data_IF_199011625827
#
_entry.id   IF_199011625827
#
_cell.length_a   1.000
_cell.length_b   1.000
_cell.length_c   1.000
_cell.angle_alpha   90.00
_cell.angle_beta   90.00
_cell.angle_gamma   90.00
#
_symmetry.space_group_name_H-M   'P 1'
#
loop_
_entity.id
_entity.type
_entity.pdbx_description
1 polymer ?
#
# COMPACT_ATOMS: atom_id res chain seq x y z
N UNK A 1 42.98 1.75 -32.01
CA UNK A 1 43.45 1.36 -30.89
C UNK A 1 42.51 0.93 -29.78
N UNK A 2 42.75 -0.60 -30.33
CA UNK A 2 41.74 -1.64 -29.47
C UNK A 2 42.58 -2.32 -28.45
N UNK A 3 42.08 -2.26 -27.13
CA UNK A 3 42.95 -2.94 -25.99
C UNK A 3 41.11 -3.34 -25.32
N UNK A 4 41.66 -5.20 -25.38
CA UNK A 4 40.95 -6.00 -24.65
C UNK A 4 41.66 -6.29 -23.15
N UNK A 5 40.90 -6.02 -22.03
CA UNK A 5 41.13 -6.88 -20.94
C UNK A 5 40.55 -8.18 -20.40
N UNK A 6 41.63 -8.87 -20.34
CA UNK A 6 41.11 -10.25 -19.89
C UNK A 6 40.23 -10.81 -18.90
N UNK A 7 39.47 -12.02 -18.94
CA UNK A 7 38.80 -12.54 -17.53
C UNK A 7 39.60 -12.91 -16.83
N UNK A 8 39.27 -13.07 -15.67
CA UNK A 8 39.80 -14.28 -14.66
C UNK A 8 38.06 -14.73 -13.71
N UNK A 9 38.13 -15.18 -14.17
CA UNK A 9 37.07 -16.79 -13.36
C UNK A 9 37.68 -17.19 -12.16
N UNK A 10 37.08 -17.27 -11.00
CA UNK A 10 37.49 -17.40 -9.50
C UNK A 10 36.06 -18.40 -9.50
N UNK A 11 36.74 -19.78 -9.84
CA UNK A 11 35.74 -21.11 -8.79
C UNK A 11 36.11 -20.85 -7.49
N UNK A 12 34.83 -21.50 -6.58
CA UNK A 12 34.23 -22.49 -5.55
C UNK A 12 34.71 -22.11 -4.24
N UNK A 13 33.76 -22.03 -3.43
CA UNK A 13 33.88 -22.76 -1.61
C UNK A 13 32.16 -22.86 -1.95
N UNK A 14 32.07 -24.07 -1.64
CA UNK A 14 30.48 -24.67 -0.78
C UNK A 14 30.84 -24.86 0.39
N UNK A 15 30.57 -24.33 1.63
CA UNK A 15 30.13 -24.41 2.73
C UNK A 15 28.58 -24.96 3.47
N UNK A 16 28.52 -26.19 3.27
CA UNK A 16 27.49 -26.95 3.94
C UNK A 16 28.06 -26.65 5.78
N UNK A 17 27.15 -26.17 5.98
CA UNK A 17 26.79 -25.92 7.20
C UNK A 17 25.64 -26.48 7.69
N UNK A 18 25.82 -27.99 8.98
CA UNK A 18 24.48 -28.80 8.97
C UNK A 18 23.58 -28.13 10.11
N UNK A 19 22.26 -28.71 9.60
CA UNK A 19 21.32 -28.14 10.10
C UNK A 19 21.53 -28.64 11.89
N UNK A 20 21.21 -28.13 13.35
CA UNK A 20 21.14 -28.88 14.05
C UNK A 20 19.49 -29.67 14.91
N UNK A 21 19.66 -30.45 15.35
CA UNK A 21 18.45 -31.31 15.35
C UNK A 21 17.19 -31.35 16.12
N UNK A 22 15.69 -31.11 16.20
CA UNK A 22 14.78 -30.72 16.99
C UNK A 22 15.37 -31.03 18.22
N UNK A 23 14.30 -30.05 19.08
CA UNK A 23 14.24 -30.35 20.63
C UNK A 23 12.77 -31.35 20.43
N UNK A 24 12.44 -32.12 21.63
CA UNK A 24 11.19 -32.69 21.89
C UNK A 24 10.43 -31.94 22.52
N UNK A 25 9.55 -31.37 22.19
CA UNK A 25 7.87 -30.80 22.89
C UNK A 25 7.93 -30.77 24.63
N UNK A 26 7.99 -30.12 25.39
CA UNK A 26 7.53 -30.06 26.71
C UNK A 26 6.38 -30.69 26.99
N UNK A 27 5.81 -31.76 28.01
CA UNK A 27 4.69 -32.35 28.39
C UNK A 27 3.36 -31.08 28.76
N UNK A 28 2.37 -32.07 28.63
CA UNK A 28 1.40 -31.48 28.42
C UNK A 28 1.32 -30.80 30.08
N UNK A 29 0.68 -29.55 30.72
CA UNK A 29 0.20 -29.63 31.91
C UNK A 29 -1.40 -28.78 31.99
N UNK A 30 -2.02 -29.70 32.67
CA UNK A 30 -3.75 -29.51 32.80
C UNK A 30 -3.58 -27.90 33.70
N UNK A 31 -4.46 -27.38 32.65
CA UNK A 31 -4.93 -26.22 33.50
C UNK A 31 -6.56 -26.36 33.79
N UNK A 32 -6.28 -25.95 35.34
CA UNK A 32 -7.60 -26.17 35.96
C UNK A 32 -8.49 -24.91 35.66
N UNK A 33 -9.63 -25.47 35.42
CA UNK A 33 -11.29 -24.61 35.66
C UNK A 33 -11.22 -23.39 36.13
N UNK A 34 -11.37 -22.17 35.70
CA UNK A 34 -11.59 -20.64 36.67
C UNK A 34 -12.85 -20.49 36.30
N UNK A 35 -13.83 -20.68 36.40
CA UNK A 35 -15.29 -19.66 36.58
C UNK A 35 -14.66 -17.95 36.66
N UNK A 36 -15.10 -17.36 35.30
CA UNK A 36 -15.34 -15.88 35.32
C UNK A 36 -16.39 -15.96 34.78
N UNK A 37 -17.31 -15.27 35.55
CA UNK A 37 -18.46 -15.56 35.00
C UNK A 37 -18.81 -13.79 34.16
N UNK A 38 -19.27 -13.84 32.86
CA UNK A 38 -19.53 -12.80 31.90
C UNK A 38 -21.23 -13.26 31.85
N UNK A 39 -21.50 -12.05 31.76
CA UNK A 39 -23.18 -11.56 31.90
C UNK A 39 -23.23 -12.29 30.77
N UNK A 40 -23.90 -13.53 30.03
CA UNK A 40 -24.14 -13.79 28.80
C UNK A 40 -25.54 -12.69 28.53
N UNK A 41 -25.44 -11.62 27.86
CA UNK A 41 -26.33 -10.95 27.31
C UNK A 41 -26.45 -11.96 26.02
N UNK A 42 -27.98 -12.50 25.71
CA UNK A 42 -28.47 -13.20 24.84
C UNK A 42 -28.81 -12.09 23.70
N UNK A 43 -28.15 -12.20 22.51
CA UNK A 43 -28.27 -11.27 21.71
C UNK A 43 -28.83 -12.30 20.43
N UNK A 44 -29.25 -13.51 20.69
CA UNK A 44 -29.64 -15.25 19.58
C UNK A 44 -30.53 -14.48 18.73
N UNK A 45 -31.12 -13.85 18.74
CA UNK A 45 -32.35 -13.45 17.72
C UNK A 45 -32.42 -12.22 17.02
N UNK A 46 -31.53 -11.23 17.60
CA UNK A 46 -30.61 -10.01 17.15
C UNK A 46 -29.73 -10.37 15.84
N UNK A 47 -28.87 -11.18 16.05
CA UNK A 47 -27.52 -11.80 15.22
C UNK A 47 -28.32 -12.62 14.40
N UNK A 48 -29.60 -13.43 14.02
CA UNK A 48 -29.86 -14.19 12.91
C UNK A 48 -30.41 -13.29 11.91
N UNK A 49 -31.12 -12.30 12.77
CA UNK A 49 -31.87 -10.84 11.67
C UNK A 49 -30.81 -10.57 11.14
N UNK A 50 -29.57 -10.05 12.08
CA UNK A 50 -28.68 -9.38 11.27
C UNK A 50 -27.82 -10.00 10.26
N UNK A 51 -27.71 -11.68 10.32
CA UNK A 51 -26.75 -12.55 9.24
C UNK A 51 -28.07 -12.29 8.11
N UNK A 52 -29.15 -12.38 8.52
CA UNK A 52 -29.57 -12.51 7.78
C UNK A 52 -30.68 -11.74 6.62
N UNK A 53 -30.18 -10.56 6.96
CA UNK A 53 -30.40 -9.00 6.42
C UNK A 53 -29.19 -9.05 4.96
N UNK A 54 -28.06 -9.26 6.03
CA UNK A 54 -26.18 -9.50 5.20
C UNK A 54 -26.41 -10.27 4.04
N UNK A 55 -26.66 -11.38 4.39
CA UNK A 55 -26.25 -12.94 3.44
C UNK A 55 -26.95 -12.67 2.22
N UNK A 56 -28.38 -12.36 2.58
CA UNK A 56 -29.14 -12.59 1.56
C UNK A 56 -29.32 -11.74 -0.12
N UNK A 57 -29.06 -9.99 0.00
CA UNK A 57 -28.53 -9.37 -0.97
C UNK A 57 -27.20 -10.01 -2.03
N UNK A 58 -26.32 -9.84 -0.60
CA UNK A 58 -24.95 -10.22 -1.49
C UNK A 58 -25.60 -11.94 -2.35
N UNK A 59 -26.32 -12.62 -1.67
CA UNK A 59 -26.79 -14.22 -2.33
C UNK A 59 -27.44 -14.02 -3.15
N UNK A 60 -28.00 -12.91 -3.02
CA UNK A 60 -29.31 -12.63 -4.84
C UNK A 60 -28.28 -11.62 -5.75
N UNK A 61 -27.30 -11.24 -5.46
CA UNK A 61 -26.78 -10.74 -6.57
C UNK A 61 -25.76 -11.37 -7.04
N UNK A 62 -25.30 -12.35 -6.39
CA UNK A 62 -24.47 -13.37 -6.32
C UNK A 62 -24.84 -14.55 -6.87
N UNK A 63 -26.27 -15.01 -6.86
CA UNK A 63 -27.09 -15.79 -7.84
C UNK A 63 -27.25 -15.42 -9.33
N UNK A 64 -27.50 -13.94 -9.79
CA UNK A 64 -27.60 -13.41 -10.80
C UNK A 64 -26.21 -13.41 -12.17
N UNK A 65 -25.41 -13.47 -11.12
CA UNK A 65 -24.08 -12.76 -12.14
C UNK A 65 -23.02 -14.47 -11.37
N UNK A 66 -23.63 -15.22 -10.67
CA UNK A 66 -23.06 -16.37 -10.16
C UNK A 66 -21.90 -16.42 -9.12
N UNK A 67 -22.45 -17.38 -8.08
CA UNK A 67 -22.09 -17.58 -7.17
C UNK A 67 -20.59 -16.91 -6.57
N UNK A 68 -20.33 -15.43 -5.42
CA UNK A 68 -19.17 -15.12 -5.35
C UNK A 68 -18.24 -16.41 -4.62
N UNK A 69 -19.02 -16.89 -3.65
CA UNK A 69 -18.14 -18.19 -3.00
C UNK A 69 -17.09 -18.91 -4.33
N UNK A 70 -17.89 -19.36 -5.34
CA UNK A 70 -17.23 -20.24 -6.73
C UNK A 70 -16.16 -19.19 -7.29
N UNK A 71 -16.70 -17.72 -7.52
CA UNK A 71 -15.69 -16.82 -8.13
C UNK A 71 -14.90 -15.90 -7.45
N UNK A 72 -14.57 -16.18 -6.02
CA UNK A 72 -13.38 -15.66 -5.52
C UNK A 72 -12.13 -16.76 -6.06
N UNK A 73 -12.36 -17.72 -5.71
CA UNK A 73 -11.19 -18.52 -6.33
C UNK A 73 -10.78 -18.59 -7.54
N UNK A 74 -11.64 -18.52 -8.32
CA UNK A 74 -11.63 -17.93 -9.84
C UNK A 74 -10.99 -16.57 -10.28
N UNK A 75 -11.33 -15.82 -9.69
CA UNK A 75 -10.89 -14.16 -9.02
C UNK A 75 -9.11 -14.31 -9.02
N UNK A 76 -8.71 -15.00 -8.00
CA UNK A 76 -7.52 -14.81 -7.85
C UNK A 76 -6.85 -15.83 -8.71
N UNK A 77 -7.22 -16.87 -9.74
CA UNK A 77 -6.24 -16.80 -10.56
C UNK A 77 -6.92 -16.29 -12.03
N UNK A 78 -7.37 -15.18 -12.06
CA UNK A 78 -7.67 -14.52 -13.39
C UNK A 78 -8.85 -15.19 -14.47
N UNK A 79 -9.42 -15.94 -13.60
CA UNK A 79 -10.61 -17.12 -14.82
C UNK A 79 -12.14 -16.65 -14.80
N UNK A 80 -11.76 -15.55 -14.57
CA UNK A 80 -13.34 -14.65 -14.63
C UNK A 80 -13.62 -14.53 -15.77
N UNK A 81 -14.71 -14.19 -16.80
CA UNK A 81 -14.70 -14.55 -17.87
C UNK A 81 -15.04 -12.92 -18.41
N UNK A 82 -15.23 -12.08 -19.27
CA UNK A 82 -15.79 -11.20 -19.35
C UNK A 82 -17.41 -10.69 -19.19
N UNK A 83 -17.98 -11.62 -19.09
CA UNK A 83 -19.67 -11.45 -19.11
C UNK A 83 -19.79 -11.77 -17.73
N UNK A 84 -18.97 -12.66 -16.91
CA UNK A 84 -19.17 -12.63 -15.47
C UNK A 84 -18.56 -11.18 -14.58
N UNK A 85 -17.50 -10.44 -15.27
CA UNK A 85 -16.80 -9.60 -14.86
C UNK A 85 -17.69 -8.07 -14.99
N UNK A 86 -18.42 -8.16 -16.35
CA UNK A 86 -19.78 -6.64 -16.68
C UNK A 86 -20.53 -7.33 -15.63
N UNK A 87 -20.96 -8.42 -15.60
CA UNK A 87 -22.31 -8.76 -14.44
C UNK A 87 -21.37 -7.84 -13.02
N UNK A 88 -20.41 -8.65 -12.59
CA UNK A 88 -20.03 -8.06 -11.37
C UNK A 88 -19.96 -6.37 -11.24
N UNK A 89 -19.32 -6.06 -12.35
CA UNK A 89 -19.22 -4.49 -12.50
C UNK A 89 -20.95 -3.67 -12.63
N UNK A 90 -21.76 -4.13 -13.22
CA UNK A 90 -23.07 -4.12 -12.67
C UNK A 90 -23.76 -3.79 -11.71
N UNK A 91 -23.58 -4.91 -11.07
CA UNK A 91 -24.10 -5.01 -9.68
C UNK A 91 -23.11 -4.55 -8.41
N UNK A 92 -21.61 -3.73 -8.83
CA UNK A 92 -20.76 -2.95 -8.19
C UNK A 92 -21.91 -1.60 -8.10
N UNK A 93 -22.22 -1.43 -9.16
CA UNK A 93 -23.40 0.00 -9.64
C UNK A 93 -24.18 -0.13 -8.88
N UNK A 94 -25.19 -0.89 -8.84
CA UNK A 94 -26.33 -1.26 -8.25
C UNK A 94 -26.59 -1.22 -7.36
N UNK A 95 -25.51 -1.33 -6.56
CA UNK A 95 -25.27 -2.17 -4.88
C UNK A 95 -25.65 -0.57 -4.00
N UNK A 96 -26.51 -1.06 -3.40
CA UNK A 96 -27.08 0.31 -2.05
C UNK A 96 -25.59 0.02 -1.02
N UNK A 97 -25.78 -1.11 -0.78
CA UNK A 97 -24.78 -1.60 0.51
C UNK A 97 -23.31 -1.31 0.34
N UNK A 98 -23.01 -0.83 0.73
CA UNK A 98 -21.02 -0.56 0.76
C UNK A 98 -20.02 -1.41 1.31
N UNK A 99 -21.04 -2.53 2.02
CA UNK A 99 -19.97 -3.79 2.41
C UNK A 99 -20.12 -4.96 1.15
N UNK A 100 -21.08 -4.46 0.22
CA UNK A 100 -21.70 -5.16 -0.94
C UNK A 100 -20.36 -4.94 -1.64
N UNK A 101 -20.96 -3.59 -2.65
CA UNK A 101 -19.31 -2.96 -2.84
C UNK A 101 -18.01 -3.80 -2.66
N UNK A 102 -18.07 -3.18 -1.59
CA UNK A 102 -16.56 -3.44 -0.98
C UNK A 102 -16.07 -5.02 -1.49
N UNK A 103 -16.89 -6.11 -1.27
CA UNK A 103 -17.04 -7.44 -1.90
C UNK A 103 -16.68 -7.59 -3.31
N UNK A 104 -17.61 -7.00 -3.82
CA UNK A 104 -17.49 -7.04 -5.77
C UNK A 104 -16.47 -6.32 -5.95
N UNK A 105 -16.03 -5.37 -5.54
CA UNK A 105 -15.11 -4.38 -5.93
C UNK A 105 -13.75 -5.59 -6.12
N UNK A 106 -13.25 -5.98 -4.45
CA UNK A 106 -12.16 -6.68 -4.27
C UNK A 106 -12.31 -7.79 -5.22
N UNK A 107 -12.86 -8.94 -5.64
CA UNK A 107 -12.68 -9.24 -6.47
C UNK A 107 -12.68 -9.15 -7.50
N UNK A 108 -12.97 -7.97 -8.21
CA UNK A 108 -12.59 -7.74 -9.69
C UNK A 108 -11.46 -7.07 -9.58
N UNK A 109 -10.71 -6.32 -8.55
CA UNK A 109 -9.64 -6.12 -8.06
C UNK A 109 -8.67 -7.27 -8.13
N UNK A 110 -8.86 -8.33 -7.86
CA UNK A 110 -7.88 -9.42 -7.53
C UNK A 110 -7.91 -10.42 -8.84
N UNK A 111 -9.45 -10.38 -9.89
CA UNK A 111 -9.03 -10.86 -11.15
C UNK A 111 -8.13 -9.70 -12.01
N UNK A 112 -8.34 -8.77 -11.87
CA UNK A 112 -7.89 -7.97 -12.79
C UNK A 112 -6.40 -7.96 -12.45
N UNK A 113 -5.75 -8.09 -11.17
CA UNK A 113 -4.53 -8.20 -11.26
C UNK A 113 -4.01 -9.77 -11.25
N UNK A 114 -4.64 -10.93 -11.22
CA UNK A 114 -4.01 -12.37 -11.37
C UNK A 114 -4.01 -12.53 -12.99
N UNK A 115 -4.97 -11.92 -14.00
CA UNK A 115 -4.99 -11.64 -15.32
C UNK A 115 -3.41 -10.90 -15.67
N UNK A 116 -2.53 -9.89 -14.52
CA UNK A 116 -1.75 -9.24 -15.23
C UNK A 116 -2.37 -7.46 -16.05
N UNK A 117 -3.92 -7.48 -15.94
CA UNK A 117 -4.95 -6.29 -16.66
C UNK A 117 -4.39 -5.22 -15.49
N UNK A 118 -3.31 -4.83 -14.96
CA UNK A 118 -2.99 -3.76 -14.60
C UNK A 118 -3.73 -2.26 -15.18
N UNK A 119 -4.44 -2.11 -15.97
CA UNK A 119 -4.77 -1.34 -16.25
C UNK A 119 -6.35 -0.76 -15.73
N UNK A 120 -6.83 -1.94 -15.80
CA UNK A 120 -8.41 -2.75 -15.31
C UNK A 120 -8.07 -2.66 -13.67
N UNK A 121 -6.55 -2.97 -13.42
CA UNK A 121 -6.92 -3.16 -11.72
C UNK A 121 -6.94 -1.76 -11.22
N UNK A 122 -6.11 -0.84 -11.72
CA UNK A 122 -6.31 0.78 -11.21
C UNK A 122 -7.04 1.24 -11.56
N UNK A 123 -8.37 1.02 -12.33
CA UNK A 123 -9.35 1.29 -12.37
C UNK A 123 -10.66 1.00 -11.47
N UNK A 124 -10.31 -0.08 -11.17
CA UNK A 124 -11.23 -0.97 -9.70
C UNK A 124 -10.61 -0.14 -8.38
N UNK A 125 -8.88 0.01 -8.38
CA UNK A 125 -8.26 0.44 -7.47
C UNK A 125 -9.32 1.95 -6.84
N UNK A 126 -9.06 2.67 -8.18
CA UNK A 126 -9.09 4.08 -7.78
C UNK A 126 -10.66 4.52 -7.43
N UNK A 127 -11.61 4.12 -8.14
CA UNK A 127 -13.13 3.69 -7.85
C UNK A 127 -13.26 3.36 -6.57
N UNK A 128 -12.51 1.89 -6.02
CA UNK A 128 -12.78 1.55 -4.40
C UNK A 128 -12.57 2.50 -3.44
N UNK A 129 -11.28 3.43 -3.69
CA UNK A 129 -10.78 4.18 -3.10
C UNK A 129 -11.34 5.63 -3.02
N UNK A 130 -11.83 5.83 -3.79
CA UNK A 130 -12.83 7.10 -3.75
C UNK A 130 -14.41 7.00 -3.61
N UNK A 131 -14.79 5.95 -3.62
CA UNK A 131 -16.53 5.77 -3.53
C UNK A 131 -16.93 4.85 -2.36
N UNK A 132 -15.85 3.30 -2.04
CA UNK A 132 -15.95 2.68 -1.45
C UNK A 132 -15.72 2.62 -0.07
N UNK A 133 -14.36 2.07 -0.22
CA UNK A 133 -13.65 2.00 1.33
C UNK A 133 -12.13 3.32 0.91
N UNK A 134 -12.25 4.00 1.19
CA UNK A 134 -10.66 5.16 1.14
C UNK A 134 -10.23 5.16 2.12
N UNK A 135 -10.45 4.54 3.41
CA UNK A 135 -10.04 4.09 5.01
C UNK A 135 -9.10 3.24 4.63
N UNK A 136 -9.05 1.99 3.68
CA UNK A 136 -8.02 0.78 3.54
C UNK A 136 -6.68 1.45 3.63
N UNK A 137 -5.65 1.33 4.78
CA UNK A 137 -4.64 1.58 4.40
C UNK A 137 -3.45 0.72 3.66
N UNK A 138 -3.63 -0.88 3.63
CA UNK A 138 -3.43 -1.77 3.08
C UNK A 138 -3.51 -1.71 1.43
N UNK A 139 -4.83 -1.43 0.83
CA UNK A 139 -4.93 -0.90 -0.52
C UNK A 139 -3.92 0.00 -0.78
N UNK A 140 -4.54 1.71 0.12
CA UNK A 140 -3.78 3.01 -0.17
C UNK A 140 -2.23 2.33 0.13
N UNK A 141 -1.59 1.72 0.56
CA UNK A 141 -0.45 1.61 0.27
C UNK A 141 0.20 1.17 -0.88
N UNK A 142 -0.57 -0.27 -1.48
CA UNK A 142 -0.04 -1.33 -2.52
C UNK A 142 -0.49 -0.47 -3.95
N UNK A 143 -1.29 0.74 -3.46
CA UNK A 143 -1.36 1.31 -4.90
C UNK A 143 -0.50 2.37 -4.94
N UNK A 144 -0.22 3.20 -4.07
CA UNK A 144 0.93 4.18 -3.95
C UNK A 144 2.50 3.59 -4.50
N UNK A 145 2.40 1.99 -4.24
CA UNK A 145 3.59 1.70 -4.93
C UNK A 145 3.65 1.34 -5.76
N UNK A 146 2.59 1.04 -6.45
CA UNK A 146 1.97 1.14 -8.19
C UNK A 146 2.16 1.84 -8.90
N UNK A 147 2.11 2.99 -8.11
CA UNK A 147 1.77 4.62 -8.92
C UNK A 147 3.39 5.17 -8.77
N UNK A 148 4.04 4.73 -8.01
CA UNK A 148 5.22 5.15 -7.56
C UNK A 148 6.29 4.86 -9.20
N UNK A 149 5.71 3.50 -9.59
CA UNK A 149 6.89 3.15 -10.63
C UNK A 149 6.16 3.98 -12.15
N UNK A 150 5.58 4.49 -11.77
CA UNK A 150 5.15 4.72 -13.08
C UNK A 150 5.65 6.39 -13.34
N UNK A 151 5.29 7.70 -14.13
CA UNK A 151 5.85 9.15 -14.72
C UNK A 151 5.30 10.03 -13.89
N UNK A 152 5.64 11.21 -13.74
CA UNK A 152 6.03 12.07 -12.51
C UNK A 152 4.53 12.22 -12.82
N UNK A 153 3.76 12.43 -14.05
CA UNK A 153 1.78 12.66 -14.04
C UNK A 153 1.09 12.32 -13.07
N UNK A 154 1.70 10.98 -12.22
CA UNK A 154 1.11 10.24 -11.19
C UNK A 154 1.43 10.53 -9.71
N UNK A 155 2.72 11.33 -9.83
CA UNK A 155 3.46 11.96 -8.44
C UNK A 155 2.52 12.69 -7.38
N UNK A 156 1.56 12.89 -7.60
CA UNK A 156 0.07 13.80 -7.09
C UNK A 156 -0.48 12.55 -6.42
N UNK A 157 -0.85 11.63 -7.31
CA UNK A 157 -1.72 10.84 -6.83
C UNK A 157 -0.75 9.57 -5.80
N UNK A 158 0.10 9.73 -6.01
CA UNK A 158 1.24 8.99 -5.45
C UNK A 158 1.35 9.30 -4.07
N UNK A 159 1.43 10.74 -3.82
CA UNK A 159 1.67 11.04 -2.62
C UNK A 159 0.54 11.42 -2.05
N UNK A 160 -0.92 11.73 -2.48
CA UNK A 160 -2.12 11.40 -1.95
C UNK A 160 -2.35 10.14 -1.38
N UNK A 161 -2.28 8.44 -2.03
CA UNK A 161 -2.45 7.43 -1.28
C UNK A 161 -1.68 7.27 -0.96
N UNK A 162 -0.57 8.23 -0.70
CA UNK A 162 0.35 7.31 0.60
C UNK A 162 0.38 8.24 2.09
N UNK A 163 -0.08 9.52 2.20
CA UNK A 163 -0.45 10.35 2.86
C UNK A 163 -1.77 9.78 3.73
N UNK A 164 -2.91 9.25 2.86
CA UNK A 164 -4.04 8.60 3.12
C UNK A 164 -4.11 6.86 4.15
N UNK A 165 -2.72 6.56 3.46
CA UNK A 165 -2.36 5.03 4.43
C UNK A 165 -1.78 5.79 5.48
N UNK A 166 -0.90 6.42 5.66
CA UNK A 166 -0.21 7.16 6.76
C UNK A 166 -1.41 7.87 7.70
N UNK A 167 -1.81 8.16 7.24
CA UNK A 167 -3.33 8.94 8.05
C UNK A 167 -3.98 7.56 9.36
N UNK A 168 -4.34 6.54 8.24
CA UNK A 168 -4.69 5.01 8.89
C UNK A 168 -3.47 4.30 9.10
N UNK A 169 -2.14 4.51 9.75
CA UNK A 169 -1.23 3.55 10.07
C UNK A 169 -1.23 3.01 10.85
N UNK A 170 -2.45 3.09 12.16
CA UNK A 170 -2.43 2.80 13.78
C UNK A 170 -2.93 1.30 12.82
N UNK A 171 -3.87 0.91 11.78
CA UNK A 171 -4.03 -0.28 11.90
C UNK A 171 -3.22 -1.44 11.90
N UNK A 172 -1.85 -1.10 11.18
CA UNK A 172 -0.40 -1.67 11.36
C UNK A 172 -0.39 -2.19 12.72
N UNK A 173 0.77 -2.88 12.99
CA UNK A 173 1.17 -3.89 14.61
C UNK A 173 2.81 -4.02 14.02
N UNK A 174 3.82 -3.60 15.15
CA UNK A 174 4.99 -4.22 14.97
C UNK A 174 5.99 -4.24 13.77
N UNK A 175 6.33 -5.15 13.60
CA UNK A 175 7.14 -4.25 12.04
C UNK A 175 6.48 -4.25 11.10
N UNK A 176 5.72 -4.63 10.95
CA UNK A 176 4.94 -4.28 9.58
C UNK A 176 4.62 -2.73 9.48
N UNK A 177 4.42 -2.14 10.70
CA UNK A 177 4.15 -0.93 10.66
C UNK A 177 5.16 0.14 11.01
N UNK A 178 6.69 -0.44 11.52
CA UNK A 178 7.65 0.16 11.22
C UNK A 178 8.24 0.38 9.48
N UNK A 179 8.06 -0.79 8.73
CA UNK A 179 8.26 -1.02 7.56
C UNK A 179 7.44 -0.51 6.44
N UNK A 180 6.35 -0.13 6.63
CA UNK A 180 5.55 0.58 5.66
C UNK A 180 5.07 2.00 6.16
N UNK A 181 4.89 2.18 7.22
CA UNK A 181 5.28 3.88 7.60
C UNK A 181 6.50 4.28 6.94
N UNK A 182 8.04 3.28 7.38
CA UNK A 182 8.91 4.16 6.67
C UNK A 182 9.09 4.04 4.85
N UNK A 183 8.16 3.42 4.31
CA UNK A 183 8.64 2.79 2.66
C UNK A 183 7.25 3.96 2.36
N UNK A 184 6.03 4.45 3.03
CA UNK A 184 5.22 5.38 2.92
C UNK A 184 5.98 6.48 2.88
N UNK A 185 6.36 7.03 3.47
CA UNK A 185 7.68 8.45 3.83
C UNK A 185 8.39 8.88 2.52
N UNK A 186 9.06 7.63 2.33
CA UNK A 186 9.75 7.15 0.99
C UNK A 186 9.40 7.49 -0.68
N UNK A 187 8.24 6.79 -0.42
CA UNK A 187 7.15 6.71 -1.53
C UNK A 187 7.19 8.27 -2.27
N UNK A 188 6.36 8.87 -0.69
CA UNK A 188 5.70 10.04 -0.93
C UNK A 188 7.26 11.19 -1.08
N UNK A 189 7.96 11.25 -0.61
CA UNK A 189 9.05 11.98 -0.96
C UNK A 189 9.70 11.75 -2.24
N UNK A 190 9.72 10.73 -2.69
CA UNK A 190 10.59 10.00 -3.92
C UNK A 190 9.55 10.66 -5.03
N UNK A 191 8.06 10.54 -5.06
CA UNK A 191 7.34 10.87 -5.92
C UNK A 191 6.89 12.84 -5.85
N UNK A 192 7.51 13.54 -4.62
CA UNK A 192 7.71 14.82 -4.76
C UNK A 192 8.95 15.31 -5.36
N UNK A 193 9.83 14.90 -5.11
CA UNK A 193 11.30 14.59 -6.34
C UNK A 193 11.32 14.83 -7.69
N UNK A 194 10.33 13.88 -7.86
CA UNK A 194 10.10 13.37 -9.35
C UNK A 194 8.80 14.37 -9.86
N UNK A 195 8.30 14.80 -9.48
CA UNK A 195 7.58 16.49 -9.54
C UNK A 195 8.39 17.52 -9.59
N UNK A 196 8.99 18.00 -8.93
CA UNK A 196 10.06 18.72 -9.06
C UNK A 196 10.97 19.00 -10.17
N UNK A 197 11.43 17.48 -10.67
CA UNK A 197 12.61 17.16 -11.72
C UNK A 197 11.65 17.61 -12.97
N UNK A 198 10.65 17.22 -13.05
CA UNK A 198 9.78 17.26 -14.43
C UNK A 198 9.18 18.96 -14.40
N UNK A 199 8.89 19.54 -13.27
CA UNK A 199 8.83 21.23 -13.08
C UNK A 199 10.33 21.91 -13.29
N UNK A 200 11.15 21.43 -13.44
CA UNK A 200 12.65 21.96 -13.81
C UNK A 200 12.64 22.29 -14.92
N UNK A 201 12.26 20.57 -15.86
CA UNK A 201 12.68 20.22 -17.08
C UNK A 201 11.54 20.93 -17.88
N UNK A 202 10.19 21.89 -17.27
CA UNK A 202 9.13 22.46 -17.53
C UNK A 202 9.37 24.18 -17.63
N UNK A 203 10.16 24.91 -16.58
CA UNK A 203 10.82 25.49 -16.58
C UNK A 203 12.11 26.02 -17.34
N UNK A 204 12.62 25.17 -18.01
CA UNK A 204 13.91 25.25 -18.95
C UNK A 204 13.54 25.13 -20.15
N UNK A 205 12.21 24.35 -20.37
CA UNK A 205 12.17 24.77 -22.24
C UNK A 205 10.68 25.37 -22.33
N UNK A 206 10.01 26.38 -21.09
CA UNK A 206 9.19 27.76 -21.11
C UNK A 206 8.89 28.37 -19.87
N UNK A 207 9.98 28.98 -19.89
CA UNK A 207 10.59 29.89 -17.95
C UNK A 207 8.66 30.95 -18.26
N UNK A 208 8.41 31.23 -17.29
CA UNK A 208 7.49 31.81 -17.22
C UNK A 208 7.11 31.91 -15.82
N UNK A 209 6.34 33.12 -14.89
CA UNK A 209 6.29 33.05 -13.54
C UNK A 209 5.37 31.33 -13.05
N UNK A 210 4.13 31.38 -13.81
CA UNK A 210 3.63 30.09 -13.35
C UNK A 210 4.85 28.41 -13.31
N UNK A 211 5.89 28.46 -14.23
CA UNK A 211 6.78 27.57 -14.00
C UNK A 211 7.72 27.60 -13.14
N UNK A 212 8.08 29.17 -13.08
CA UNK A 212 9.20 29.26 -11.87
C UNK A 212 8.14 29.23 -10.20
N UNK A 213 7.17 29.26 -9.93
CA UNK A 213 6.47 28.75 -8.96
C UNK A 213 6.06 27.44 -8.78
N UNK A 214 5.69 26.39 -9.69
CA UNK A 214 5.75 25.40 -10.07
C UNK A 214 7.16 24.55 -9.59
N UNK A 215 8.51 24.97 -9.92
CA UNK A 215 9.58 24.17 -9.41
C UNK A 215 9.47 24.68 -8.19
N UNK A 216 9.33 26.18 -7.57
CA UNK A 216 9.52 26.02 -5.97
C UNK A 216 8.75 25.37 -5.29
N UNK A 217 7.20 25.09 -5.79
CA UNK A 217 6.01 24.60 -4.46
C UNK A 217 6.73 23.25 -4.79
N UNK A 218 7.53 22.54 -5.75
CA UNK A 218 7.38 21.24 -5.88
C UNK A 218 8.61 20.91 -5.34
N UNK A 219 9.55 21.92 -5.01
CA UNK A 219 11.25 21.72 -4.24
C UNK A 219 10.98 22.01 -2.63
N UNK A 220 9.63 22.78 -2.27
CA UNK A 220 9.19 22.98 -1.27
C UNK A 220 8.71 21.73 -0.58
N UNK A 221 7.63 20.77 -1.62
CA UNK A 221 7.15 19.92 -1.01
C UNK A 221 8.10 18.97 -0.94
N UNK A 222 9.24 18.20 -1.65
CA UNK A 222 10.06 17.78 -1.63
C UNK A 222 10.79 17.88 -0.12
N UNK A 223 10.76 19.07 0.14
CA UNK A 223 11.84 19.73 1.28
C UNK A 223 11.07 18.76 2.73
N UNK A 224 9.47 19.36 2.49
CA UNK A 224 8.86 18.77 3.65
C UNK A 224 8.78 17.54 3.59
N UNK A 225 8.72 16.76 2.82
CA UNK A 225 8.30 15.42 2.65
C UNK A 225 10.00 14.25 3.45
N UNK A 226 10.80 15.16 2.93
CA UNK A 226 12.20 14.81 2.90
C UNK A 226 12.69 15.08 4.79
N UNK A 227 12.05 15.50 5.20
CA UNK A 227 12.16 15.97 6.41
C UNK A 227 10.72 15.39 7.27
N UNK A 228 10.08 14.99 7.06
CA UNK A 228 9.06 14.00 7.36
C UNK A 228 9.58 12.67 7.74
N UNK A 229 10.30 12.01 6.53
CA UNK A 229 10.88 10.96 6.67
C UNK A 229 12.13 10.63 7.73
N UNK A 230 12.66 11.44 7.55
CA UNK A 230 14.11 11.81 7.90
C UNK A 230 13.87 11.62 9.71
N UNK A 231 12.84 12.26 10.06
CA UNK A 231 12.36 11.92 11.68
C UNK A 231 11.55 11.14 12.15
N UNK A 232 10.61 10.23 11.01
CA UNK A 232 10.29 8.54 11.62
C UNK A 232 11.64 7.57 11.33
N UNK A 233 12.58 7.94 10.17
CA UNK A 233 13.89 6.97 10.20
C UNK A 233 14.55 7.01 11.28
N UNK A 234 14.58 7.94 11.98
CA UNK A 234 15.45 8.40 13.72
C UNK A 234 14.88 8.06 14.44
N UNK A 235 13.25 8.17 14.68
CA UNK A 235 12.90 7.36 16.08
C UNK A 235 12.38 6.17 15.39
N UNK A 236 12.39 5.32 14.46
CA UNK A 236 12.65 3.91 13.92
C UNK A 236 13.62 3.16 14.00
N UNK A 237 15.21 3.58 14.08
CA UNK A 237 16.29 3.07 14.02
C UNK A 237 16.61 2.64 12.44
N UNK A 238 15.84 3.61 11.58
CA UNK A 238 16.20 3.25 10.00
C UNK A 238 17.24 4.11 9.51
N UNK A 239 17.82 3.43 8.12
CA UNK A 239 18.07 4.18 7.18
C UNK A 239 18.29 5.64 7.25
N UNK A 240 18.74 7.12 7.50
CA UNK A 240 18.62 7.97 7.27
C UNK A 240 19.45 8.53 5.69
N UNK A 241 20.11 8.37 5.47
CA UNK A 241 21.21 8.62 4.48
C UNK A 241 20.33 9.17 3.17
N UNK A 242 19.13 8.72 2.58
CA UNK A 242 18.89 9.26 1.24
C UNK A 242 17.98 10.87 2.10
N UNK A 243 17.12 10.43 2.89
CA UNK A 243 16.25 11.11 3.34
C UNK A 243 16.93 12.11 4.15
N UNK A 244 18.20 12.54 4.27
CA UNK A 244 19.00 13.90 4.88
C UNK A 244 19.59 14.05 3.64
N UNK A 245 20.26 13.61 2.39
CA UNK A 245 20.28 13.82 1.45
C UNK A 245 19.19 14.60 0.24
N UNK A 246 18.24 14.35 0.67
CA UNK A 246 17.37 14.62 -0.02
C UNK A 246 16.69 15.78 0.54
N UNK A 247 16.37 15.96 1.92
CA UNK A 247 16.20 17.15 2.80
C UNK A 247 17.20 18.38 2.54
N UNK A 248 18.49 18.22 2.28
CA UNK A 248 19.27 19.03 2.43
C UNK A 248 19.37 19.82 0.61
N UNK A 249 19.45 18.78 -0.27
CA UNK A 249 19.54 19.03 -1.42
C UNK A 249 17.79 19.84 -1.69
N UNK A 250 16.72 19.90 -1.48
CA UNK A 250 15.71 20.69 -1.44
C UNK A 250 15.38 21.88 -0.53
N UNK A 251 16.35 21.90 0.80
CA UNK A 251 16.43 23.40 1.67
C UNK A 251 17.44 23.87 1.04
N UNK A 252 18.52 23.03 0.43
CA UNK A 252 19.66 24.42 0.26
C UNK A 252 20.89 24.45 1.38
N UNK A 253 20.32 24.35 2.66
CA UNK A 253 21.18 23.90 3.91
C UNK A 253 21.14 22.59 4.55
N UNK A 254 21.72 22.56 5.71
CA UNK A 254 21.28 21.34 6.57
C UNK A 254 20.75 21.88 7.96
N UNK A 255 20.65 22.92 7.89
CA UNK A 255 20.19 24.21 9.57
C UNK A 255 18.69 22.82 9.23
N UNK A 256 17.59 23.14 8.60
CA UNK A 256 16.52 22.69 8.40
C UNK A 256 16.51 21.31 8.80
N UNK A 257 17.58 20.24 7.87
CA UNK A 257 17.10 19.47 7.93
C UNK A 257 17.57 18.22 9.65
N UNK A 258 19.04 18.68 10.19
CA UNK A 258 19.18 18.64 11.43
C UNK A 258 18.20 19.14 12.79
N UNK A 259 17.51 20.18 12.32
CA UNK A 259 16.48 20.47 13.42
C UNK A 259 15.83 19.27 14.71
N UNK A 260 16.34 19.08 16.13
CA UNK A 260 16.05 18.12 16.45
C UNK A 260 16.77 16.50 16.40
N UNK A 261 18.21 17.17 16.30
CA UNK A 261 18.96 16.42 16.97
C UNK A 261 19.70 16.45 17.87
N UNK A 262 19.62 17.75 18.80
CA UNK A 262 19.94 18.25 20.16
C UNK A 262 18.67 17.81 21.42
N UNK A 263 17.72 16.75 21.17
CA UNK A 263 17.41 16.55 21.93
C UNK A 263 17.37 15.54 22.79
N UNK A 264 17.88 15.44 24.22
CA UNK A 264 19.01 13.93 24.50
C UNK A 264 17.92 13.11 24.91
#
# INVERSE_FOLDING_TARGET
LLTPRLFSFLTLAIFAFGCPKNKPPPPDDPYPEGDGGFISIDFGEEDDALESMFGSELMIATAECGDLIKMEPAAMMGKLKDGEIRCLDEKLHEAEKQTFKDKLSRVLMSDAWAKGDHHRWEAVVRRHLSEIDRSDPNLCYKFAVHLSKKEAEFADETMRWSDVALENRSQWTGDIHVKRVYALYKLKTLSAQKKWASAEEEYVVAPSADSDDAVKDARNQTKTNAREWLEFARSAGKDQTVAMQLCVSAAGTADFCREGEDTP
#
